data_IF_555506366882
#
_entry.id   IF_555506366882
#
_cell.length_a   1.000
_cell.length_b   1.000
_cell.length_c   1.000
_cell.angle_alpha   90.00
_cell.angle_beta   90.00
_cell.angle_gamma   90.00
#
_symmetry.space_group_name_H-M   'P 1'
#
loop_
_entity.id
_entity.type
_entity.pdbx_description
1 polymer ?
#
# COMPACT_ATOMS: atom_id res chain seq x y z
N UNK A 1 9.73 -18.79 1.21
CA UNK A 1 9.13 -17.40 1.14
C UNK A 1 7.75 -16.91 1.74
N UNK A 2 7.83 -15.64 2.17
CA UNK A 2 6.17 -14.91 2.44
C UNK A 2 6.67 -13.39 1.97
N UNK A 3 5.26 -12.78 1.63
CA UNK A 3 5.53 -11.52 0.81
C UNK A 3 5.52 -10.64 2.25
N UNK A 4 5.58 -10.92 3.37
CA UNK A 4 5.52 -10.61 4.85
C UNK A 4 6.93 -10.13 4.80
N UNK A 5 8.01 -10.74 4.72
CA UNK A 5 9.23 -11.66 4.76
C UNK A 5 10.26 -10.64 3.48
N UNK A 6 9.32 -10.16 2.86
CA UNK A 6 10.35 -8.55 2.17
C UNK A 6 10.36 -7.88 2.62
N UNK A 7 11.60 -7.03 2.32
CA UNK A 7 12.16 -6.01 2.57
C UNK A 7 11.06 -4.51 2.35
N UNK A 8 11.49 -3.26 2.74
CA UNK A 8 9.86 -2.73 2.44
C UNK A 8 10.36 -1.85 1.59
N UNK A 9 11.64 -1.80 1.02
CA UNK A 9 11.47 -1.35 -0.62
C UNK A 9 11.05 -2.11 -1.65
N UNK A 10 11.60 -3.45 -1.37
CA UNK A 10 10.85 -4.15 -2.38
C UNK A 10 9.29 -4.46 -2.20
N UNK A 11 8.52 -4.36 -0.67
CA UNK A 11 7.39 -4.68 -1.19
C UNK A 11 6.47 -3.03 -1.37
N UNK A 12 7.16 -2.20 -1.32
CA UNK A 12 6.54 -0.80 -1.87
C UNK A 12 6.64 -0.97 -3.31
N UNK A 13 7.81 -1.46 -4.22
CA UNK A 13 7.84 -1.57 -5.38
C UNK A 13 6.60 -2.70 -6.05
N UNK A 14 6.81 -3.65 -5.21
CA UNK A 14 5.48 -4.35 -5.34
C UNK A 14 3.93 -3.97 -5.19
N UNK A 15 3.68 -3.09 -4.45
CA UNK A 15 2.46 -2.67 -3.95
C UNK A 15 2.05 -1.35 -5.53
N UNK A 16 3.00 -0.72 -5.67
CA UNK A 16 3.37 0.25 -6.77
C UNK A 16 2.49 -0.47 -8.16
N UNK A 17 3.60 -1.72 -8.06
CA UNK A 17 3.44 -2.48 -9.73
C UNK A 17 1.99 -3.02 -9.96
N UNK A 18 1.62 -3.87 -8.46
CA UNK A 18 0.19 -4.54 -8.18
C UNK A 18 -0.65 -3.52 -8.63
N UNK A 19 -0.80 -2.40 -7.59
CA UNK A 19 -1.52 -1.24 -8.18
C UNK A 19 -2.22 -0.99 -9.49
N UNK A 20 -1.13 -0.37 -10.23
CA UNK A 20 -1.09 -0.14 -11.77
C UNK A 20 -1.79 -1.23 -12.46
N UNK A 21 -1.05 -2.60 -12.36
CA UNK A 21 -2.08 -3.76 -12.70
C UNK A 21 -3.57 -3.80 -12.37
N UNK A 22 -3.99 -3.58 -11.13
CA UNK A 22 -5.16 -3.87 -10.49
C UNK A 22 -5.83 -2.97 -11.43
N UNK A 23 -5.53 -1.53 -11.60
CA UNK A 23 -6.46 -0.53 -12.09
C UNK A 23 -6.79 -0.68 -13.71
N UNK A 24 -5.91 -1.32 -14.13
CA UNK A 24 -6.32 -1.78 -15.94
C UNK A 24 -7.29 -3.12 -15.73
N UNK A 25 -7.50 -3.90 -14.57
CA UNK A 25 -8.45 -4.49 -14.86
C UNK A 25 -9.50 -4.56 -13.90
N UNK A 26 -9.94 -3.17 -13.25
CA UNK A 26 -10.63 -2.45 -12.23
C UNK A 26 -12.55 -3.31 -12.91
N UNK A 27 -12.39 -3.25 -13.87
CA UNK A 27 -13.95 -3.70 -14.38
C UNK A 27 -14.35 -5.45 -13.93
N UNK A 28 -13.59 -6.30 -14.45
CA UNK A 28 -12.58 -7.48 -14.35
C UNK A 28 -13.15 -8.07 -12.63
N UNK A 29 -12.57 -7.16 -12.15
CA UNK A 29 -12.17 -7.53 -10.58
C UNK A 29 -13.72 -6.94 -9.71
N UNK A 30 -14.17 -6.14 -10.41
CA UNK A 30 -15.45 -5.42 -9.60
C UNK A 30 -17.05 -6.65 -9.63
N UNK A 31 -16.68 -6.99 -11.22
CA UNK A 31 -17.76 -7.86 -11.21
C UNK A 31 -17.58 -9.74 -11.00
N UNK A 32 -16.57 -9.57 -10.28
CA UNK A 32 -16.06 -11.09 -9.74
C UNK A 32 -15.50 -11.76 -11.26
N UNK A 33 -15.33 -11.46 -11.89
CA UNK A 33 -14.91 -12.42 -13.55
C UNK A 33 -13.27 -12.49 -13.34
N UNK A 34 -12.44 -11.30 -12.48
CA UNK A 34 -11.37 -11.71 -12.60
C UNK A 34 -10.90 -12.21 -10.74
N UNK A 35 -10.44 -13.38 -10.24
CA UNK A 35 -10.32 -13.95 -8.85
C UNK A 35 -8.97 -13.23 -8.59
N UNK A 36 -8.41 -13.55 -7.33
CA UNK A 36 -7.07 -13.12 -6.76
C UNK A 36 -6.14 -13.93 -7.46
N UNK A 37 -6.35 -15.21 -7.78
CA UNK A 37 -5.53 -16.43 -7.86
C UNK A 37 -4.89 -15.90 -9.48
N UNK A 38 -6.33 -15.73 -10.57
CA UNK A 38 -5.68 -15.58 -11.48
C UNK A 38 -5.00 -14.25 -12.34
N UNK A 39 -5.16 -13.61 -11.38
CA UNK A 39 -4.41 -12.11 -11.13
C UNK A 39 -3.18 -12.21 -10.75
N UNK A 40 -3.22 -12.85 -9.67
CA UNK A 40 -1.53 -13.42 -9.21
C UNK A 40 -0.88 -14.12 -10.33
N UNK A 41 -1.30 -14.94 -11.15
CA UNK A 41 -0.52 -15.71 -12.18
C UNK A 41 0.23 -14.76 -13.42
N UNK A 42 -0.90 -13.71 -13.51
CA UNK A 42 -0.85 -13.07 -14.61
C UNK A 42 0.10 -11.79 -14.83
N UNK A 43 -0.20 -11.66 -13.00
CA UNK A 43 1.11 -10.80 -13.06
C UNK A 43 3.04 -11.74 -12.56
N UNK A 44 2.84 -12.45 -11.91
CA UNK A 44 3.79 -13.37 -12.03
C UNK A 44 4.51 -13.74 -12.99
N UNK A 45 3.57 -14.56 -14.50
CA UNK A 45 4.13 -14.69 -15.81
C UNK A 45 4.27 -13.60 -16.34
N UNK A 46 4.23 -12.29 -16.06
CA UNK A 46 5.03 -11.02 -16.86
C UNK A 46 6.16 -10.81 -16.76
N UNK A 47 7.38 -10.37 -17.54
CA UNK A 47 8.81 -10.49 -17.25
C UNK A 47 9.07 -9.16 -16.35
N UNK A 48 8.12 -8.25 -16.52
CA UNK A 48 8.17 -6.87 -16.01
C UNK A 48 8.28 -7.43 -14.46
N UNK A 49 7.57 -7.99 -13.79
CA UNK A 49 7.73 -7.92 -12.09
C UNK A 49 9.19 -8.92 -11.78
N UNK A 50 10.00 -9.17 -12.28
CA UNK A 50 11.12 -9.67 -12.54
C UNK A 50 12.37 -8.27 -12.11
N UNK A 51 12.19 -7.20 -12.70
CA UNK A 51 12.67 -6.13 -12.30
C UNK A 51 12.61 -5.74 -11.11
N UNK A 52 11.46 -6.42 -9.91
CA UNK A 52 11.00 -5.97 -8.86
C UNK A 52 11.24 -7.77 -7.48
N UNK A 53 11.48 -8.34 -8.26
CA UNK A 53 11.60 -9.91 -7.62
C UNK A 53 12.64 -10.98 -8.47
N UNK A 54 13.12 -11.42 -7.53
CA UNK A 54 14.15 -12.28 -8.55
C UNK A 54 12.71 -13.95 -8.59
N UNK A 55 13.33 -14.56 -9.62
CA UNK A 55 12.77 -15.48 -10.56
C UNK A 55 12.28 -16.52 -9.82
N UNK A 56 13.45 -16.65 -8.81
CA UNK A 56 13.43 -17.65 -7.65
C UNK A 56 12.23 -17.82 -6.98
N UNK A 57 12.48 -16.26 -6.09
CA UNK A 57 11.15 -15.86 -5.30
C UNK A 57 10.28 -15.84 -6.21
N UNK A 58 9.68 -15.77 -7.34
CA UNK A 58 7.95 -16.31 -8.32
C UNK A 58 7.87 -17.28 -8.24
N UNK A 59 8.77 -17.70 -8.18
CA UNK A 59 8.51 -19.68 -8.58
C UNK A 59 8.17 -20.23 -6.97
N UNK A 60 8.44 -20.07 -5.77
CA UNK A 60 8.21 -20.27 -4.36
C UNK A 60 6.48 -20.61 -4.58
N UNK A 61 6.07 -21.36 -4.57
CA UNK A 61 4.59 -21.57 -3.99
C UNK A 61 4.17 -21.12 -2.65
N UNK A 62 4.87 -20.91 -1.61
CA UNK A 62 4.70 -20.13 -0.89
C UNK A 62 4.69 -18.75 -0.97
N UNK A 63 5.35 -18.07 -1.69
CA UNK A 63 5.20 -16.95 -1.89
C UNK A 63 4.12 -16.81 -3.00
N UNK A 64 3.54 -17.55 -4.09
CA UNK A 64 2.58 -17.26 -5.01
C UNK A 64 1.14 -17.53 -4.00
N UNK A 65 0.95 -18.03 -2.51
CA UNK A 65 -0.35 -18.26 -1.97
C UNK A 65 -0.10 -17.03 -0.99
N UNK A 66 1.07 -16.54 -0.30
CA UNK A 66 0.83 -15.27 0.03
C UNK A 66 0.45 -14.00 -0.25
N UNK A 67 1.19 -13.98 -1.71
CA UNK A 67 0.61 -12.95 -2.92
C UNK A 67 -0.94 -12.99 -3.37
N UNK A 68 -1.24 -13.97 -3.39
CA UNK A 68 -2.81 -14.04 -3.80
C UNK A 68 -3.40 -13.79 -2.82
N UNK A 69 -3.45 -13.91 -1.49
CA UNK A 69 -4.05 -13.56 0.06
C UNK A 69 -3.70 -11.88 0.06
N UNK A 70 -2.39 -10.98 -0.43
CA UNK A 70 -2.16 -10.18 -0.66
C UNK A 70 -2.84 -9.10 -1.46
N UNK A 71 -3.08 -9.71 -2.57
CA UNK A 71 -3.90 -9.48 -3.65
C UNK A 71 -5.35 -8.77 -3.11
N UNK A 72 -5.89 -10.31 -2.65
CA UNK A 72 -7.27 -10.28 -1.97
C UNK A 72 -7.72 -8.85 -0.79
N UNK A 73 -6.34 -8.91 -0.38
CA UNK A 73 -6.75 -7.85 1.06
C UNK A 73 -6.65 -6.44 -0.15
N UNK A 74 -5.85 -6.25 -1.22
CA UNK A 74 -5.37 -5.01 -1.96
C UNK A 74 -6.79 -4.86 -2.33
N UNK A 75 -7.23 -6.07 -3.03
CA UNK A 75 -9.12 -6.08 -3.47
C UNK A 75 -9.87 -5.56 -3.14
N UNK A 76 -10.03 -5.53 -1.70
CA UNK A 76 -11.06 -5.81 -0.38
C UNK A 76 -11.01 -4.15 -0.31
N UNK A 77 -9.69 -3.81 0.03
CA UNK A 77 -9.57 -2.22 0.44
C UNK A 77 -9.85 -1.44 -0.39
N UNK A 78 -9.60 -1.86 -1.94
CA UNK A 78 -10.15 -0.99 -3.45
C UNK A 78 -12.03 -0.93 -3.33
N UNK A 79 -12.52 -2.09 -3.22
CA UNK A 79 -13.65 -2.03 -3.25
C UNK A 79 -14.89 -1.45 -1.82
N UNK A 80 -14.13 -1.43 -0.89
CA UNK A 80 -14.44 -1.06 0.37
C UNK A 80 -14.80 0.61 0.40
N UNK A 81 -13.10 1.04 -0.15
CA UNK A 81 -13.20 2.90 -0.88
C UNK A 81 -14.14 2.57 -1.85
N UNK A 82 -14.42 2.07 -2.77
CA UNK A 82 -15.64 2.72 -3.80
C UNK A 82 -16.76 2.27 -3.52
N UNK A 83 -17.22 1.23 -2.73
CA UNK A 83 -18.42 1.19 -2.27
C UNK A 83 -18.59 2.18 -1.50
N UNK A 84 -17.90 2.03 -0.38
CA UNK A 84 -18.12 3.65 0.77
C UNK A 84 -18.48 5.10 -0.06
N UNK A 85 -17.64 5.18 -1.73
CA UNK A 85 -18.10 6.75 -2.39
C UNK A 85 -19.63 6.39 -2.88
N UNK A 86 -19.86 5.06 -3.28
CA UNK A 86 -21.37 4.85 -4.18
C UNK A 86 -22.26 5.21 -3.01
N UNK A 87 -22.29 4.72 -1.98
CA UNK A 87 -23.03 4.91 -1.09
C UNK A 87 -23.36 6.13 -0.42
N UNK A 88 -22.48 7.03 0.13
CA UNK A 88 -22.38 8.24 0.59
C UNK A 88 -21.81 9.64 -0.07
N UNK A 89 -22.82 9.60 -1.33
CA UNK A 89 -23.12 11.09 -1.67
C UNK A 89 -23.13 11.94 -0.73
N UNK A 90 -23.57 12.10 0.33
CA UNK A 90 -23.86 13.17 1.21
C UNK A 90 -22.83 13.09 2.30
N UNK A 91 -22.01 12.36 2.55
CA UNK A 91 -20.44 12.57 3.45
C UNK A 91 -19.76 12.62 3.14
N UNK A 92 -18.62 13.96 4.12
CA UNK A 92 -17.55 14.75 3.38
C UNK A 92 -16.28 13.40 3.06
N UNK A 93 -15.23 13.77 2.27
CA UNK A 93 -14.44 12.97 1.65
C UNK A 93 -13.65 12.51 3.00
N UNK A 94 -12.85 11.47 2.51
CA UNK A 94 -11.85 10.91 3.26
C UNK A 94 -11.30 11.56 5.00
N UNK A 95 -11.92 11.02 5.95
CA UNK A 95 -11.62 12.26 7.34
C UNK A 95 -10.77 12.69 7.10
N UNK A 96 -10.51 13.82 6.73
CA UNK A 96 -9.46 14.97 6.89
C UNK A 96 -8.99 14.63 8.43
N UNK A 97 -7.60 14.32 8.71
CA UNK A 97 -6.50 14.49 9.90
C UNK A 97 -7.50 15.89 10.78
N UNK A 98 -7.39 15.65 12.01
CA UNK A 98 -7.37 16.45 12.75
C UNK A 98 -6.31 16.99 12.87
N UNK A 99 -6.76 18.41 13.13
CA UNK A 99 -5.70 19.40 13.19
C UNK A 99 -4.72 18.79 14.78
N UNK A 100 -5.20 18.25 15.64
CA UNK A 100 -4.19 17.83 16.81
C UNK A 100 -3.69 16.11 15.88
N UNK A 101 -3.86 15.54 15.33
CA UNK A 101 -2.97 14.52 15.17
C UNK A 101 -1.95 15.03 13.58
N UNK A 102 -2.12 16.13 13.04
CA UNK A 102 -1.51 16.96 12.28
C UNK A 102 -0.29 17.06 12.96
N UNK A 103 -0.44 17.98 14.04
CA UNK A 103 0.42 18.69 14.71
C UNK A 103 1.64 17.65 15.75
N UNK A 104 0.67 16.42 16.19
CA UNK A 104 1.75 15.58 16.91
C UNK A 104 2.76 14.75 15.48
N UNK A 105 1.69 14.36 14.45
CA UNK A 105 2.60 14.10 13.26
C UNK A 105 4.04 14.79 12.97
N UNK A 106 3.65 16.41 12.83
CA UNK A 106 4.93 17.19 12.55
C UNK A 106 6.10 17.34 14.31
N UNK A 107 5.63 17.12 15.10
CA UNK A 107 6.50 16.94 16.30
C UNK A 107 7.42 15.25 16.37
N UNK A 108 6.60 14.20 15.61
CA UNK A 108 7.24 13.07 15.73
C UNK A 108 8.19 13.07 14.52
N UNK A 109 8.12 14.20 13.42
CA UNK A 109 9.03 13.99 12.28
C UNK A 109 10.38 14.57 12.33
N UNK A 110 9.78 16.11 13.24
CA UNK A 110 11.25 16.84 14.04
C UNK A 110 11.93 15.49 15.10
N UNK A 111 11.77 14.85 15.97
CA UNK A 111 11.86 14.48 16.51
C UNK A 111 12.90 13.23 16.31
N UNK A 112 12.48 12.69 15.54
CA UNK A 112 12.66 11.28 14.62
C UNK A 112 14.00 11.62 13.20
N UNK A 113 13.95 12.82 12.56
CA UNK A 113 14.74 13.39 11.24
C UNK A 113 13.81 13.19 10.14
N UNK A 114 12.63 12.32 9.98
CA UNK A 114 12.20 12.22 8.71
C UNK A 114 11.10 13.63 8.27
N UNK A 115 10.89 13.55 6.94
CA UNK A 115 10.21 14.90 6.36
C UNK A 115 9.25 14.11 5.57
N UNK A 116 7.90 14.90 5.18
CA UNK A 116 7.22 14.57 4.40
C UNK A 116 7.56 14.43 2.87
N UNK A 117 7.16 13.51 2.56
CA UNK A 117 7.31 13.62 0.63
C UNK A 117 6.22 14.53 -0.02
N UNK A 118 4.83 14.53 0.82
CA UNK A 118 3.86 15.16 0.48
C UNK A 118 3.51 16.11 1.30
N UNK A 119 2.53 17.49 0.95
CA UNK A 119 2.26 18.00 2.21
C UNK A 119 1.00 17.64 2.56
N UNK A 120 0.95 17.49 4.07
CA UNK A 120 0.34 17.04 5.13
C UNK A 120 -0.93 17.06 5.38
N UNK A 121 -1.66 18.22 4.37
CA UNK A 121 -3.03 18.04 3.83
C UNK A 121 -3.34 17.21 3.32
N UNK A 122 -2.69 16.44 2.72
CA UNK A 122 -3.34 15.39 1.96
C UNK A 122 -3.52 14.09 2.44
N UNK A 123 -2.81 13.69 3.56
CA UNK A 123 -2.79 12.86 4.90
C UNK A 123 -4.13 12.61 5.38
N UNK A 124 -4.86 11.20 4.96
CA UNK A 124 -6.24 10.92 5.96
C UNK A 124 -5.83 11.11 7.06
N UNK A 125 -6.48 10.81 8.25
CA UNK A 125 -6.39 10.32 9.64
C UNK A 125 -5.61 8.90 9.43
N UNK A 126 -5.90 7.79 8.50
CA UNK A 126 -5.22 6.34 8.15
C UNK A 126 -3.85 6.79 7.97
N UNK A 127 -3.83 7.83 7.25
CA UNK A 127 -2.16 7.78 6.82
C UNK A 127 -1.56 8.93 7.98
N UNK A 128 -2.02 9.14 8.93
CA UNK A 128 -1.25 9.77 9.66
C UNK A 128 -1.42 8.53 10.94
N UNK A 129 -1.97 7.55 11.38
CA UNK A 129 -1.97 6.60 11.98
C UNK A 129 -0.49 5.54 11.49
N UNK A 130 -0.69 5.09 10.32
CA UNK A 130 0.37 4.32 9.64
C UNK A 130 1.06 4.89 9.24
N UNK A 131 1.89 6.48 9.05
CA UNK A 131 3.04 6.52 9.51
C UNK A 131 3.20 7.12 11.05
N UNK A 132 3.04 7.14 11.86
CA UNK A 132 3.11 7.17 13.22
C UNK A 132 3.41 5.34 13.75
N UNK A 133 2.79 4.61 13.20
CA UNK A 133 3.50 2.68 13.44
C UNK A 133 4.48 2.45 12.54
N UNK A 134 4.67 3.08 11.56
CA UNK A 134 5.78 2.88 10.62
C UNK A 134 7.21 3.82 11.58
N UNK A 135 7.48 5.10 12.22
CA UNK A 135 8.31 6.08 12.12
C UNK A 135 8.41 4.81 13.80
N UNK A 136 7.64 4.33 14.56
CA UNK A 136 7.95 4.07 15.77
C UNK A 136 8.21 2.48 16.02
N UNK A 137 7.70 1.61 14.76
CA UNK A 137 8.11 0.43 14.74
C UNK A 137 8.70 0.11 13.79
N UNK A 138 9.05 0.40 12.74
CA UNK A 138 9.92 0.19 11.34
C UNK A 138 9.31 -0.49 10.67
N UNK A 139 7.41 -0.71 10.96
CA UNK A 139 7.53 -1.60 9.93
C UNK A 139 6.02 -1.10 9.96
N UNK A 140 5.30 -1.55 8.69
CA UNK A 140 4.33 -0.80 7.68
C UNK A 140 3.16 -2.27 7.17
N UNK A 141 2.04 -2.35 7.43
CA UNK A 141 0.85 -3.07 7.36
C UNK A 141 0.84 -3.52 5.94
N UNK A 142 0.44 -5.12 5.65
CA UNK A 142 0.39 -5.03 4.10
C UNK A 142 -1.01 -4.27 3.89
N UNK A 143 -0.91 -3.84 2.60
CA UNK A 143 -1.96 -3.36 1.95
C UNK A 143 -1.97 -1.52 1.76
N UNK A 144 -0.60 -0.82 2.52
CA UNK A 144 -0.54 0.03 2.85
C UNK A 144 1.12 0.69 2.87
N UNK A 145 1.41 0.29 2.14
CA UNK A 145 3.22 0.21 1.41
C UNK A 145 3.14 1.36 0.97
N UNK A 146 2.35 1.91 0.47
CA UNK A 146 1.81 3.71 0.08
C UNK A 146 2.93 4.80 0.80
N UNK A 147 2.56 4.25 2.06
CA UNK A 147 3.18 5.06 3.58
C UNK A 147 4.99 5.04 3.26
N UNK A 148 5.49 3.97 2.92
CA UNK A 148 7.23 4.17 2.65
C UNK A 148 7.13 5.07 2.03
N UNK A 149 6.79 5.77 1.04
CA UNK A 149 6.51 6.92 -0.16
C UNK A 149 6.22 7.86 0.30
N UNK A 150 5.44 8.54 1.57
CA UNK A 150 4.97 9.41 1.78
C UNK A 150 6.30 10.13 2.57
N UNK A 151 7.49 9.40 3.28
CA UNK A 151 8.41 10.03 3.90
C UNK A 151 9.58 9.57 3.55
N UNK A 152 10.52 10.72 3.83
CA UNK A 152 11.91 10.20 3.43
C UNK A 152 13.00 10.70 5.29
N UNK A 153 13.77 9.75 5.19
CA UNK A 153 14.94 10.43 6.51
C UNK A 153 15.57 11.72 5.87
N UNK A 154 15.89 12.23 6.52
CA UNK A 154 16.84 13.44 6.53
C UNK A 154 18.23 13.00 6.94
N UNK A 155 19.08 12.46 5.92
CA UNK A 155 20.48 12.50 5.81
C UNK A 155 20.85 13.85 6.39
N UNK A 156 21.06 14.12 7.66
CA UNK A 156 21.74 15.74 7.75
C UNK A 156 23.04 15.31 7.47
N UNK A 157 23.69 16.40 6.46
CA UNK A 157 25.03 16.44 5.65
C UNK A 157 25.84 16.97 7.55
#
# INVERSE_FOLDING_TARGET
MLIEQLDLETRSKIYGYTKKVLRKYQKGIVTGKLTADKFAENILSNEDITTILDKNIINELDFKNSYIKYIETLIKNQNENISNFKKNKNLKPDIKSSITQQIKLKNLLIETGYELTIPSQYLSSSDINNLFKYISTGKIDLGNERIFNYIKKNKKH
#
